data_IF_162147514223
#
_entry.id   IF_162147514223
#
_cell.length_a   1.000
_cell.length_b   1.000
_cell.length_c   1.000
_cell.angle_alpha   90.00
_cell.angle_beta   90.00
_cell.angle_gamma   90.00
#
_symmetry.space_group_name_H-M   'P 1'
#
loop_
_entity.id
_entity.type
_entity.pdbx_description
1 polymer ?
#
# COMPACT_ATOMS: atom_id res chain seq x y z
N UNK A 1 -0.94 -29.72 -17.02
CA UNK A 1 -2.25 -29.25 -16.93
C UNK A 1 -2.14 -27.48 -16.16
N UNK A 2 -2.54 -26.52 -17.01
CA UNK A 2 -2.36 -25.05 -17.12
C UNK A 2 -3.69 -25.17 -16.29
N UNK A 3 -2.89 -24.49 -14.68
CA UNK A 3 -3.89 -23.84 -14.03
C UNK A 3 -4.23 -22.65 -13.51
N UNK A 4 -4.71 -21.78 -14.85
CA UNK A 4 -5.52 -20.78 -15.19
C UNK A 4 -6.06 -20.42 -14.33
N UNK A 5 -5.64 -19.62 -12.83
CA UNK A 5 -6.40 -19.14 -12.11
C UNK A 5 -6.26 -17.92 -12.03
N UNK A 6 -7.34 -17.71 -12.59
CA UNK A 6 -8.26 -16.09 -12.41
C UNK A 6 -9.15 -15.78 -11.61
N UNK A 7 -8.42 -15.77 -10.24
CA UNK A 7 -9.41 -15.46 -9.32
C UNK A 7 -9.06 -14.05 -8.28
N UNK A 8 -9.43 -12.65 -8.51
CA UNK A 8 -9.15 -11.82 -7.12
C UNK A 8 -8.60 -10.44 -7.66
N UNK A 9 -9.28 -9.53 -7.75
CA UNK A 9 -9.81 -8.15 -7.38
C UNK A 9 -8.12 -7.62 -6.28
N UNK A 10 -6.95 -7.87 -6.88
CA UNK A 10 -5.90 -7.65 -5.58
C UNK A 10 -5.57 -6.37 -6.11
N UNK A 11 -5.40 -5.01 -5.23
CA UNK A 11 -4.77 -3.93 -5.34
C UNK A 11 -3.45 -4.50 -6.07
N UNK A 12 -3.09 -3.74 -7.20
CA UNK A 12 -1.78 -3.94 -7.87
C UNK A 12 -0.47 -3.17 -7.01
N UNK A 13 -0.35 -3.53 -6.08
CA UNK A 13 0.69 -2.83 -4.81
C UNK A 13 2.13 -2.62 -6.01
N UNK A 14 2.20 -2.94 -6.85
CA UNK A 14 3.36 -3.37 -7.37
C UNK A 14 3.13 -1.76 -8.42
N UNK A 15 2.10 -1.61 -8.89
CA UNK A 15 1.53 -0.53 -9.62
C UNK A 15 1.91 0.54 -8.69
N UNK A 16 1.87 0.61 -7.57
CA UNK A 16 1.40 1.71 -6.69
C UNK A 16 3.04 2.67 -6.59
N UNK A 17 3.98 1.15 -6.38
CA UNK A 17 5.55 1.38 -5.96
C UNK A 17 5.91 2.03 -7.28
N UNK A 18 5.74 1.72 -8.42
CA UNK A 18 6.39 2.37 -10.05
C UNK A 18 5.60 3.80 -10.10
N UNK A 19 4.35 3.91 -10.38
CA UNK A 19 3.74 4.97 -9.98
C UNK A 19 4.17 6.38 -9.51
N UNK A 20 4.32 5.92 -7.98
CA UNK A 20 4.41 6.97 -6.79
C UNK A 20 6.29 6.99 -6.67
N UNK A 21 6.32 6.02 -7.44
CA UNK A 21 8.07 6.56 -7.25
C UNK A 21 8.29 6.29 -6.20
N UNK A 22 7.89 5.34 -5.56
CA UNK A 22 8.66 5.20 -4.12
C UNK A 22 9.01 3.62 -3.02
N UNK A 23 9.65 3.24 -3.85
CA UNK A 23 10.12 1.67 -3.97
C UNK A 23 10.87 1.82 -2.63
N UNK A 24 9.98 0.86 -1.44
CA UNK A 24 11.16 0.75 -0.44
C UNK A 24 10.31 1.63 0.98
N UNK A 25 9.45 2.05 0.58
CA UNK A 25 8.39 3.12 1.43
C UNK A 25 6.74 2.55 1.31
N UNK A 26 6.79 1.83 0.65
CA UNK A 26 5.26 1.35 0.68
C UNK A 26 5.78 -0.21 1.72
N UNK A 27 4.60 0.25 2.82
CA UNK A 27 4.88 -1.31 3.37
C UNK A 27 3.53 -2.05 3.72
N UNK A 28 3.64 -3.20 3.74
CA UNK A 28 2.33 -4.62 2.89
C UNK A 28 2.46 -5.35 4.32
N UNK A 29 1.82 -6.56 4.55
CA UNK A 29 1.34 -7.08 5.37
C UNK A 29 1.96 -8.26 5.15
N UNK A 30 3.05 -8.54 6.03
CA UNK A 30 4.44 -9.44 6.02
C UNK A 30 5.40 -8.65 6.63
N UNK A 31 5.81 -7.44 5.61
CA UNK A 31 6.81 -6.43 6.16
C UNK A 31 7.18 -6.22 7.37
N UNK A 32 8.28 -5.75 7.55
CA UNK A 32 9.59 -5.80 9.43
C UNK A 32 8.73 -4.17 9.95
N UNK A 33 7.66 -3.47 9.15
CA UNK A 33 7.37 -1.95 8.87
C UNK A 33 6.15 -1.82 9.10
N UNK A 34 5.55 -2.95 8.17
CA UNK A 34 4.39 -3.14 8.30
C UNK A 34 2.80 -3.03 10.08
N UNK A 35 3.57 -3.46 10.82
CA UNK A 35 3.41 -3.55 12.26
C UNK A 35 3.34 -2.83 12.80
N UNK A 36 3.97 -1.57 12.41
CA UNK A 36 4.89 -0.61 13.35
C UNK A 36 3.95 0.58 12.55
N UNK A 37 3.79 0.64 11.62
CA UNK A 37 2.95 1.79 11.07
C UNK A 37 1.41 1.10 10.93
N UNK A 38 1.09 0.42 11.38
CA UNK A 38 -0.19 0.69 11.75
C UNK A 38 -0.64 0.91 12.93
N UNK A 39 0.36 0.97 13.83
CA UNK A 39 -0.03 1.49 15.19
C UNK A 39 -0.41 2.78 15.55
N UNK A 40 -1.78 2.98 15.30
CA UNK A 40 -2.85 4.13 15.38
C UNK A 40 -2.46 4.50 17.08
N UNK A 41 -1.95 5.97 17.40
CA UNK A 41 -2.14 6.31 18.80
C UNK A 41 -3.59 6.09 19.70
N UNK A 42 -4.47 6.14 18.55
CA UNK A 42 -6.10 5.81 19.92
C UNK A 42 -7.05 5.83 18.47
N UNK A 43 -7.83 4.77 18.95
CA UNK A 43 -8.98 4.59 18.31
C UNK A 43 -9.40 3.11 19.04
N UNK A 44 -8.86 2.06 19.24
CA UNK A 44 -9.50 1.14 19.62
C UNK A 44 -9.60 -0.21 18.47
N UNK A 45 -10.08 0.69 17.52
CA UNK A 45 -10.06 -0.43 15.98
C UNK A 45 -9.14 -0.66 15.88
N UNK A 46 -8.67 -2.13 15.48
CA UNK A 46 -7.63 -2.60 15.07
C UNK A 46 -8.12 -2.78 13.66
N UNK A 47 -7.37 -1.73 12.78
CA UNK A 47 -7.58 -1.72 10.85
C UNK A 47 -6.59 -2.63 10.64
N UNK A 48 -6.79 -3.19 9.47
CA UNK A 48 -5.60 -3.90 8.71
C UNK A 48 -5.56 -3.03 6.96
N UNK A 49 -4.69 -2.08 7.00
CA UNK A 49 -4.84 -1.73 5.32
C UNK A 49 -4.16 -2.35 4.72
N UNK A 50 -4.46 -2.13 2.82
CA UNK A 50 -3.59 -2.87 2.46
C UNK A 50 -2.09 -2.89 2.14
N UNK A 51 -1.84 -1.54 2.28
CA UNK A 51 -0.32 -0.94 2.21
C UNK A 51 -0.21 0.45 3.72
N UNK A 52 0.78 0.39 3.69
CA UNK A 52 0.95 1.86 4.57
C UNK A 52 2.11 2.63 3.89
N UNK A 53 2.17 4.09 3.84
CA UNK A 53 3.30 4.72 2.76
C UNK A 53 3.82 5.94 3.49
N UNK A 54 4.74 6.14 3.27
CA UNK A 54 5.30 7.09 3.84
C UNK A 54 6.06 8.15 3.15
N UNK A 55 5.11 9.31 2.93
CA UNK A 55 5.43 10.57 1.64
C UNK A 55 6.49 11.52 2.54
N UNK A 56 7.80 11.69 1.85
CA UNK A 56 8.56 12.54 2.22
C UNK A 56 8.39 14.61 1.52
N UNK A 57 7.22 14.66 0.51
CA UNK A 57 6.93 15.70 -0.31
C UNK A 57 5.58 16.00 -0.94
N UNK A 58 5.41 17.04 -0.40
CA UNK A 58 3.61 17.42 -1.49
C UNK A 58 3.42 16.92 -2.64
N UNK A 59 4.53 16.78 -3.41
CA UNK A 59 4.75 15.71 -4.84
C UNK A 59 4.27 14.57 -4.38
N UNK A 60 5.07 13.65 -3.51
CA UNK A 60 4.52 12.73 -3.67
C UNK A 60 2.98 12.14 -2.83
N UNK A 61 2.67 12.83 -2.11
CA UNK A 61 1.25 12.92 -1.60
C UNK A 61 0.18 12.91 -2.60
N UNK A 62 0.41 13.52 -3.68
CA UNK A 62 -0.27 14.07 -4.83
C UNK A 62 -0.34 12.91 -5.67
N UNK A 63 1.35 12.22 -6.16
CA UNK A 63 0.92 11.03 -6.89
C UNK A 63 0.59 9.74 -6.24
N UNK A 64 0.42 9.70 -5.01
CA UNK A 64 -0.19 8.52 -4.15
C UNK A 64 -1.43 8.98 -4.51
N UNK A 65 -2.26 9.89 -4.30
CA UNK A 65 -3.45 9.95 -3.93
C UNK A 65 -4.17 9.47 -5.41
N UNK A 66 -3.63 10.42 -6.54
CA UNK A 66 -3.87 9.92 -7.59
C UNK A 66 -3.68 8.28 -8.09
N UNK A 67 -2.61 8.07 -7.76
CA UNK A 67 -2.43 6.50 -7.87
C UNK A 67 -3.34 5.36 -6.88
N UNK A 68 -3.90 5.84 -5.84
CA UNK A 68 -4.70 5.38 -5.01
C UNK A 68 -6.16 5.47 -5.52
N UNK A 69 -6.94 6.33 -6.55
CA UNK A 69 -7.55 6.68 -7.10
C UNK A 69 -8.21 5.85 -8.64
N UNK A 70 -6.98 4.88 -8.96
CA UNK A 70 -7.36 4.32 -10.24
C UNK A 70 -6.82 2.64 -9.49
N UNK A 71 -7.00 2.64 -8.81
CA UNK A 71 -7.36 1.47 -8.22
C UNK A 71 -8.89 0.43 -7.51
#
# INVERSE_FOLDING_TARGET
>A
MSDTGTSGSGLDLGVLERRAGMLGRIHTPGSAQYDESTKLVFDGSSRMPAATVRPKSAEEVSQLVRAAGEL
#
